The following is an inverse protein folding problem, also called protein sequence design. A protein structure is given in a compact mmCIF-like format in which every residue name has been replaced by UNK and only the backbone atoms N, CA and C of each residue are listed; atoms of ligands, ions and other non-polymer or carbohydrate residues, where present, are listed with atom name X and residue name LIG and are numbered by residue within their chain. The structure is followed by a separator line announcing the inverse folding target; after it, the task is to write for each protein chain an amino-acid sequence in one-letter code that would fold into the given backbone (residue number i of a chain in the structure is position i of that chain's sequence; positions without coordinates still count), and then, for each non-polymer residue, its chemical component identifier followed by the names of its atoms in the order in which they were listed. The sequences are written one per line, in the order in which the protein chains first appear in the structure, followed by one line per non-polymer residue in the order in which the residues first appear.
data_IF_569061728188
#
_entry.id   IF_569061728188
#
_cell.length_a   1.000
_cell.length_b   1.000
_cell.length_c   1.000
_cell.angle_alpha   90.00
_cell.angle_beta   90.00
_cell.angle_gamma   90.00
#
_symmetry.space_group_name_H-M   'P 1'
#
loop_
_entity.id
_entity.type
_entity.pdbx_description
1 polymer ?
#
# COMPACT_ATOMS: atom_id res chain seq x y z
N UNK A 1 11.90 -2.46 -11.37
CA UNK A 1 12.10 -1.48 -10.12
C UNK A 1 11.02 -0.85 -9.14
N UNK A 2 10.35 -0.29 -10.31
CA UNK A 2 8.82 0.57 -9.77
C UNK A 2 8.26 -0.46 -8.76
N UNK A 3 8.08 -1.10 -8.94
CA UNK A 3 7.46 -2.73 -8.13
C UNK A 3 7.89 -2.29 -6.71
N UNK A 4 9.64 -2.27 -6.52
CA UNK A 4 10.20 -2.16 -5.06
C UNK A 4 9.31 -0.96 -4.99
N UNK A 5 10.04 0.24 -5.18
CA UNK A 5 9.28 1.98 -4.37
C UNK A 5 7.88 1.58 -4.47
N UNK A 6 7.08 0.98 -5.12
CA UNK A 6 5.49 0.32 -4.72
C UNK A 6 5.24 -0.27 -3.43
N UNK A 7 5.99 -1.16 -3.45
CA UNK A 7 6.19 -2.18 -2.56
C UNK A 7 6.42 -1.32 -1.09
N UNK A 8 7.54 -0.78 -1.61
CA UNK A 8 7.87 0.67 0.58
C UNK A 8 7.20 1.09 0.46
N UNK A 9 5.96 2.06 -0.46
CA UNK A 9 5.36 2.95 -0.26
C UNK A 9 3.97 2.07 0.18
N UNK A 10 3.67 1.17 -0.13
CA UNK A 10 2.61 0.07 0.50
C UNK A 10 2.67 -0.47 1.51
N UNK A 11 3.80 -0.57 2.29
CA UNK A 11 4.14 -1.60 3.01
C UNK A 11 4.35 -0.55 4.03
N UNK A 12 4.35 0.78 4.38
CA UNK A 12 4.01 1.87 5.57
C UNK A 12 4.79 1.85 6.42
N UNK A 13 6.38 0.84 6.44
CA UNK A 13 7.21 0.71 7.03
C UNK A 13 8.20 2.01 7.31
N UNK A 14 8.20 2.66 5.94
CA UNK A 14 9.30 3.67 5.80
C UNK A 14 8.15 5.13 6.41
N UNK A 15 8.48 5.81 7.75
CA UNK A 15 7.52 6.92 8.67
C UNK A 15 8.34 8.05 8.85
N UNK A 16 8.24 8.96 8.88
CA UNK A 16 9.10 9.98 9.20
C UNK A 16 8.92 10.23 11.01
N UNK A 17 9.83 11.16 11.42
CA UNK A 17 9.92 11.27 13.00
C UNK A 17 8.09 11.42 13.86
N UNK A 18 7.15 12.11 12.80
CA UNK A 18 5.88 12.33 12.90
C UNK A 18 4.86 11.29 12.91
N UNK A 19 5.55 10.16 12.36
CA UNK A 19 4.62 8.57 12.25
C UNK A 19 3.91 8.67 10.60
N UNK A 20 3.91 9.77 9.70
CA UNK A 20 3.59 9.48 8.73
C UNK A 20 4.54 8.99 7.46
N UNK A 21 3.97 8.00 6.59
CA UNK A 21 4.51 7.49 5.49
C UNK A 21 5.14 8.13 4.45
N UNK A 22 6.55 7.79 4.20
CA UNK A 22 7.46 8.17 3.64
C UNK A 22 6.72 8.37 2.01
N UNK A 23 7.02 10.09 1.42
CA UNK A 23 6.08 10.10 0.05
C UNK A 23 7.06 9.29 -1.25
N UNK A 24 6.08 8.40 -2.09
CA UNK A 24 7.22 7.80 -3.28
C UNK A 24 8.05 8.13 -3.94
N UNK A 25 8.38 9.75 -3.94
CA UNK A 25 9.27 10.09 -4.50
C UNK A 25 10.74 9.85 -4.09
N UNK A 26 10.07 10.39 -2.65
CA UNK A 26 11.82 9.73 -1.47
C UNK A 26 12.23 8.42 -1.56
N UNK A 27 11.00 7.74 -1.62
CA UNK A 27 11.31 6.08 -1.56
C UNK A 27 12.32 5.61 -3.00
N UNK A 28 11.91 6.43 -4.05
CA UNK A 28 12.32 6.04 -5.07
C UNK A 28 13.69 6.87 -5.73
N UNK A 29 14.04 7.97 -5.02
CA UNK A 29 15.32 8.70 -5.66
C UNK A 29 16.09 8.06 -4.47
N UNK A 30 15.84 7.47 -3.11
CA UNK A 30 16.63 6.49 -2.11
C UNK A 30 17.45 5.19 -2.74
N UNK A 31 16.15 4.64 -3.32
CA UNK A 31 16.52 3.60 -4.25
C UNK A 31 17.60 3.61 -5.36
N UNK A 32 17.20 4.82 -6.26
CA UNK A 32 17.78 5.39 -7.46
C UNK A 32 19.22 5.38 -6.88
N UNK A 33 19.82 6.53 -5.65
CA UNK A 33 20.92 6.74 -5.27
C UNK A 33 21.53 5.31 -4.79
N UNK A 34 21.11 4.16 -4.49
CA UNK A 34 21.62 3.15 -3.44
C UNK A 34 22.05 2.41 -4.63
N UNK A 35 21.35 1.51 -5.95
CA UNK A 35 21.73 0.88 -6.63
C UNK A 35 22.70 1.71 -8.23
N UNK A 36 22.47 3.20 -8.17
CA UNK A 36 23.23 3.39 -9.12
C UNK A 36 22.17 3.71 -10.23
N UNK A 37 21.42 3.28 -10.74
CA UNK A 37 20.34 3.45 -11.32
C UNK A 37 19.18 4.69 -11.53
N UNK A 38 18.51 4.99 -12.59
CA UNK A 38 17.64 5.78 -13.00
C UNK A 38 16.45 5.15 -13.53
N UNK A 39 15.38 5.72 -12.82
CA UNK A 39 14.14 5.05 -12.59
C UNK A 39 13.17 5.52 -13.31
N UNK A 40 13.81 6.74 -14.13
CA UNK A 40 13.11 7.95 -14.90
C UNK A 40 11.65 8.55 -14.19
N UNK A 41 10.63 8.24 -15.46
CA UNK A 41 9.38 8.74 -14.73
C UNK A 41 8.74 7.50 -14.22
N UNK A 42 9.06 7.44 -12.53
CA UNK A 42 8.71 6.47 -11.51
C UNK A 42 7.38 6.78 -11.54
N UNK A 43 6.95 7.56 -11.68
CA UNK A 43 5.06 7.45 -11.55
C UNK A 43 4.47 6.99 -13.13
N UNK A 44 5.04 7.14 -14.23
CA UNK A 44 4.52 6.04 -15.36
C UNK A 44 5.01 4.04 -15.13
N UNK A 45 5.68 4.29 -14.51
CA UNK A 45 6.46 3.33 -14.11
C UNK A 45 5.23 2.47 -13.21
N UNK A 46 4.96 3.30 -12.32
CA UNK A 46 4.12 2.68 -10.90
C UNK A 46 2.76 2.52 -11.57
N UNK A 47 1.86 3.31 -12.78
CA UNK A 47 0.61 3.17 -13.47
C UNK A 47 1.17 2.29 -14.37
N UNK A 48 2.45 1.79 -14.72
CA UNK A 48 2.42 0.68 -15.88
C UNK A 48 2.40 -0.83 -15.19
N UNK A 49 2.51 -0.54 -13.81
CA UNK A 49 2.56 -1.86 -13.28
C UNK A 49 1.22 -2.26 -12.78
N UNK A 50 0.28 -1.50 -12.39
CA UNK A 50 -1.03 -1.58 -12.32
C UNK A 50 -1.85 -1.41 -13.41
N UNK A 51 -1.36 -1.06 -14.71
CA UNK A 51 -2.29 -1.18 -15.59
C UNK A 51 -1.40 -2.84 -17.10
N UNK A 52 -0.35 -3.29 -16.34
CA UNK A 52 -0.19 -4.74 -16.43
C UNK A 52 -0.48 -5.78 -16.27
N UNK A 53 -1.17 -5.68 -15.01
CA UNK A 53 -2.26 -6.72 -14.37
C UNK A 53 -3.36 -6.40 -13.85
N UNK A 54 -4.45 -5.46 -14.11
CA UNK A 54 -5.60 -5.31 -13.96
C UNK A 54 -6.23 -6.21 -13.12
N UNK A 55 -6.23 -8.03 -13.58
CA UNK A 55 -6.63 -8.93 -12.93
C UNK A 55 -6.03 -8.79 -11.32
N UNK A 56 -4.98 -7.89 -10.97
CA UNK A 56 -4.01 -8.25 -9.60
C UNK A 56 -5.18 -7.03 -8.82
N UNK A 57 -5.03 -5.98 -9.18
CA UNK A 57 -5.62 -4.80 -9.24
C UNK A 57 -7.44 -4.42 -8.53
N UNK A 58 -8.27 -5.92 -9.60
CA UNK A 58 -9.15 -5.93 -8.80
C UNK A 58 -9.09 -6.71 -7.63
N UNK A 59 -7.92 -8.18 -7.96
CA UNK A 59 -7.92 -8.69 -6.85
C UNK A 59 -7.42 -8.22 -5.23
N UNK A 60 -6.78 -7.12 -5.41
CA UNK A 60 -6.38 -5.61 -4.18
C UNK A 60 -7.49 -5.79 -3.70
N UNK A 61 -8.55 -4.64 -4.32
CA UNK A 61 -9.57 -4.14 -4.42
C UNK A 61 -10.48 -5.03 -3.78
N UNK A 62 -10.77 -6.68 -4.25
CA UNK A 62 -12.09 -7.20 -3.28
C UNK A 62 -11.41 -8.08 -2.42
N UNK A 63 -9.56 -8.13 -2.15
CA UNK A 63 -9.27 -8.24 -0.91
C UNK A 63 -9.38 -7.25 0.00
N UNK A 64 -9.18 -5.62 -0.18
CA UNK A 64 -9.55 -4.61 0.43
C UNK A 64 -11.34 -4.66 1.00
N UNK A 65 -12.25 -4.89 -0.03
CA UNK A 65 -13.14 -5.02 0.32
C UNK A 65 -13.81 -6.33 1.55
N UNK A 66 -13.26 -7.32 1.51
CA UNK A 66 -13.43 -8.26 2.31
C UNK A 66 -12.83 -7.88 3.39
N UNK A 67 -11.91 -7.19 3.82
CA UNK A 67 -10.96 -6.40 5.20
C UNK A 67 -11.82 -6.04 5.56
N UNK A 68 -12.56 -5.15 5.04
CA UNK A 68 -13.37 -3.68 5.30
C UNK A 68 -14.78 -4.71 6.21
N UNK A 69 -14.95 -5.57 5.40
CA UNK A 69 -16.20 -6.00 5.47
C UNK A 69 -16.12 -6.80 6.99
N UNK A 70 -15.09 -7.71 7.10
CA UNK A 70 -14.54 -8.70 8.26
C UNK A 70 -14.65 -7.70 9.89
N UNK A 71 -14.19 -6.84 9.30
CA UNK A 71 -13.39 -5.61 10.28
C UNK A 71 -14.62 -4.98 11.34
N UNK A 72 -15.75 -4.67 9.98
CA UNK A 72 -17.10 -4.13 10.77
C UNK A 72 -17.76 -5.35 10.88
N UNK A 73 -17.81 -6.64 10.62
CA UNK A 73 -19.09 -7.55 11.38
C UNK A 73 -18.13 -7.67 12.95
N UNK A 74 -16.47 -8.07 12.77
CA UNK A 74 -16.20 -8.33 14.23
C UNK A 74 -16.24 -6.94 15.43
N UNK A 75 -16.57 -5.65 14.83
CA UNK A 75 -16.61 -4.23 15.68
C UNK A 75 -18.38 -4.96 16.11
N UNK A 76 -18.52 -5.68 15.05
CA UNK A 76 -20.52 -5.17 15.45
C UNK A 76 -20.79 -6.64 16.65
N UNK A 77 -19.85 -7.73 16.33
CA UNK A 77 -20.04 -8.39 17.30
C UNK A 77 -19.60 -8.61 18.58
N UNK A 78 -18.06 -7.52 18.76
CA UNK A 78 -17.83 -6.86 19.84
C UNK A 78 -19.36 -5.98 21.18
N UNK A 79 -19.99 -5.73 19.98
CA UNK A 79 -20.89 -4.61 20.40
C UNK A 79 -22.03 -5.25 21.33
N UNK A 80 -22.39 -6.63 20.70
CA UNK A 80 -23.48 -7.35 20.93
C UNK A 80 -22.70 -7.72 22.43
N UNK A 81 -21.61 -8.49 22.29
CA UNK A 81 -21.17 -9.31 23.57
C UNK A 81 -21.18 -7.73 24.39
N UNK A 82 -21.07 -6.85 24.41
CA UNK A 82 -20.89 -5.94 25.58
C UNK A 82 -22.20 -5.27 26.26
N UNK A 83 -23.54 -5.29 25.23
CA UNK A 83 -24.47 -5.30 25.55
C UNK A 83 -25.59 -6.50 26.21
N UNK A 84 -24.93 -7.58 25.90
CA UNK A 84 -25.09 -8.67 26.44
C UNK A 84 -25.07 -9.04 27.79
N UNK A 85 -24.21 -8.27 29.24
CA UNK A 85 -23.58 -8.25 30.37
C UNK A 85 -23.87 -7.11 30.87
#
# INVERSE_FOLDING_TARGET
MGEFATTFELSNQFVDEEGKPAPFIHIAHSLENAFNFSFGDAYKSKNRVFSRKPYNLTKALDYLKNLIIKASRNNKMKKDDFVSL
#
